data_IF_357886253091
#
_entry.id   IF_357886253091
#
_cell.length_a   1.000
_cell.length_b   1.000
_cell.length_c   1.000
_cell.angle_alpha   90.00
_cell.angle_beta   90.00
_cell.angle_gamma   90.00
#
_symmetry.space_group_name_H-M   'P 1'
#
loop_
_entity.id
_entity.type
_entity.pdbx_description
1 polymer ?
#
# COMPACT_ATOMS: atom_id res chain seq x y z
N UNK A 1 2.52 0.63 -10.14
CA UNK A 1 1.65 2.00 -8.89
C UNK A 1 2.61 3.62 -8.84
N UNK A 2 2.28 4.70 -9.45
CA UNK A 2 3.29 5.43 -8.46
C UNK A 2 2.98 5.67 -6.94
N UNK A 3 4.08 6.18 -6.51
CA UNK A 3 3.94 6.62 -4.88
C UNK A 3 2.83 7.48 -4.63
N UNK A 4 2.14 8.35 -5.53
CA UNK A 4 1.23 8.93 -4.92
C UNK A 4 -0.45 8.51 -5.20
N UNK A 5 -0.24 7.37 -6.17
CA UNK A 5 -1.54 6.76 -6.52
C UNK A 5 -1.69 5.74 -5.17
N UNK A 6 -0.93 5.17 -4.73
CA UNK A 6 -0.88 4.54 -3.81
C UNK A 6 -1.47 5.32 -2.12
N UNK A 7 -0.71 6.51 -1.83
CA UNK A 7 -1.65 7.28 -1.19
C UNK A 7 -3.13 7.51 -0.88
N UNK A 8 -2.95 7.54 -2.54
CA UNK A 8 -4.12 7.75 -2.49
C UNK A 8 -5.31 6.66 -2.14
N UNK A 9 -4.93 5.51 -2.56
CA UNK A 9 -5.47 3.99 -2.36
C UNK A 9 -6.01 3.57 -1.73
N UNK A 10 -4.38 3.53 -0.17
CA UNK A 10 -4.70 3.55 0.80
C UNK A 10 -5.53 4.97 1.94
N UNK A 11 -5.50 5.86 1.48
CA UNK A 11 -6.07 6.84 2.07
C UNK A 11 -7.74 6.84 1.92
N UNK A 12 -8.21 6.43 0.92
CA UNK A 12 -9.64 5.70 0.26
C UNK A 12 -10.07 4.70 1.28
N UNK A 13 -8.96 3.38 1.21
CA UNK A 13 -9.09 2.28 1.95
C UNK A 13 -9.43 2.32 3.35
N UNK A 14 -9.00 3.71 3.96
CA UNK A 14 -8.94 4.20 5.48
C UNK A 14 -9.80 5.35 5.64
N UNK A 15 -10.79 5.90 4.67
CA UNK A 15 -11.98 6.66 4.44
C UNK A 15 -11.72 7.98 5.14
N UNK A 16 -10.16 8.29 4.39
CA UNK A 16 -10.11 9.70 5.36
C UNK A 16 -9.72 10.62 4.00
N UNK A 17 -10.38 11.86 4.37
CA UNK A 17 -9.95 13.06 3.09
C UNK A 17 -8.66 13.28 3.04
N UNK A 18 -8.03 13.86 2.18
CA UNK A 18 -6.95 14.55 1.82
C UNK A 18 -6.51 15.74 3.11
N UNK A 19 -7.38 16.58 3.42
CA UNK A 19 -7.28 17.40 4.53
C UNK A 19 -7.07 16.74 5.70
N UNK A 20 -7.52 15.84 6.05
CA UNK A 20 -7.58 14.34 7.63
C UNK A 20 -5.95 14.41 7.26
N UNK A 21 -5.49 13.33 6.28
CA UNK A 21 -4.74 12.97 6.26
C UNK A 21 -3.27 14.00 6.06
N UNK A 22 -3.41 15.13 5.74
CA UNK A 22 -2.77 15.54 5.42
C UNK A 22 -2.36 15.97 7.31
N UNK A 23 -3.27 17.26 8.30
CA UNK A 23 -3.42 17.47 8.97
C UNK A 23 -2.48 16.05 10.12
N UNK A 24 -2.77 15.05 9.81
CA UNK A 24 -2.40 14.11 10.54
C UNK A 24 -0.88 13.65 10.64
N UNK A 25 -0.27 13.92 9.35
CA UNK A 25 0.71 14.28 9.31
C UNK A 25 1.69 15.16 9.61
N UNK A 26 0.98 16.18 10.10
CA UNK A 26 1.52 17.60 9.99
C UNK A 26 1.45 18.56 9.10
N UNK A 27 1.09 18.67 8.47
CA UNK A 27 0.54 19.77 7.43
C UNK A 27 0.12 20.91 8.03
N UNK A 28 -0.10 22.26 8.00
CA UNK A 28 -1.02 23.57 8.25
C UNK A 28 -2.26 22.91 7.96
N UNK A 29 -3.30 23.31 8.54
CA UNK A 29 -4.32 22.99 8.49
C UNK A 29 -4.96 23.53 6.66
N UNK A 30 -4.86 25.00 6.83
CA UNK A 30 -4.69 25.74 5.71
C UNK A 30 -4.18 25.76 4.29
N UNK A 31 -3.24 24.40 4.29
CA UNK A 31 -2.50 23.62 2.89
C UNK A 31 -2.79 22.39 3.26
N UNK A 32 -3.29 21.53 4.03
CA UNK A 32 -3.33 20.23 4.08
C UNK A 32 -4.01 18.87 3.18
N UNK A 33 -4.91 19.77 2.13
CA UNK A 33 -5.46 19.52 1.19
C UNK A 33 -4.59 19.58 -0.11
N UNK A 34 -4.50 20.93 0.14
CA UNK A 34 -3.23 21.15 -1.29
C UNK A 34 -2.41 20.02 -1.52
N UNK A 35 -1.44 20.18 -0.19
CA UNK A 35 -0.08 19.34 -0.12
C UNK A 35 -0.36 18.13 -0.29
N UNK A 36 -1.36 17.44 0.51
CA UNK A 36 -1.81 15.96 -0.37
C UNK A 36 -2.30 15.68 -1.52
N UNK A 37 -2.94 16.52 -1.88
CA UNK A 37 -3.15 16.56 -3.38
C UNK A 37 -1.89 16.48 -4.42
N UNK A 38 -1.03 17.38 -4.11
CA UNK A 38 0.50 17.18 -4.73
C UNK A 38 1.19 16.12 -5.06
N UNK A 39 1.11 15.34 -3.61
CA UNK A 39 2.24 14.34 -3.38
C UNK A 39 1.28 13.01 -4.27
N UNK A 40 -0.19 12.85 -3.93
CA UNK A 40 -1.39 12.26 -4.85
C UNK A 40 -0.95 12.35 -6.16
N UNK A 41 -1.32 13.17 -6.64
CA UNK A 41 -1.16 13.73 -8.44
C UNK A 41 0.61 13.47 -8.82
N UNK A 42 1.45 13.53 -7.93
CA UNK A 42 2.86 12.93 -8.58
C UNK A 42 3.80 14.61 -8.48
N UNK A 43 3.33 16.06 -8.57
CA UNK A 43 3.77 17.20 -8.24
C UNK A 43 4.42 17.15 -7.20
N UNK A 44 4.31 16.54 -6.55
CA UNK A 44 5.46 16.24 -5.53
C UNK A 44 6.16 14.99 -5.07
N UNK A 45 6.95 14.49 -4.89
CA UNK A 45 7.71 13.37 -4.25
C UNK A 45 7.92 14.03 -2.84
N UNK A 46 7.09 12.20 -1.63
CA UNK A 46 7.40 12.51 -0.23
C UNK A 46 8.87 12.18 -0.28
N UNK A 47 9.35 12.93 0.98
CA UNK A 47 10.68 12.38 1.30
C UNK A 47 10.08 11.15 2.64
N UNK A 48 11.84 10.43 3.06
CA UNK A 48 11.40 9.38 3.70
C UNK A 48 10.45 9.49 4.88
N UNK A 49 10.63 10.79 5.40
CA UNK A 49 9.82 10.82 6.97
C UNK A 49 8.54 10.95 6.44
N UNK A 50 8.18 11.63 5.40
CA UNK A 50 6.65 11.88 5.19
C UNK A 50 6.09 10.33 4.39
N UNK A 51 6.95 9.33 4.12
CA UNK A 51 6.39 7.74 3.93
C UNK A 51 6.98 7.22 5.13
N UNK A 52 7.35 7.35 5.62
CA UNK A 52 7.21 6.69 7.46
C UNK A 52 6.00 7.19 7.98
N UNK A 53 5.71 8.28 7.83
CA UNK A 53 4.47 9.26 8.88
C UNK A 53 2.97 8.22 8.23
N UNK A 54 3.20 8.51 6.45
CA UNK A 54 1.91 7.53 6.29
C UNK A 54 1.80 6.82 6.81
N UNK A 55 2.81 5.49 6.27
CA UNK A 55 2.92 4.28 6.59
C UNK A 55 2.83 3.86 8.41
N UNK A 56 2.42 4.58 9.06
CA UNK A 56 2.42 4.53 10.26
C UNK A 56 0.72 5.11 10.48
N UNK A 57 0.15 5.99 9.85
CA UNK A 57 -1.33 6.60 9.83
C UNK A 57 -1.84 5.56 8.98
N UNK A 58 -1.41 4.51 7.98
CA UNK A 58 -2.09 3.90 7.27
C UNK A 58 -2.36 2.03 7.44
N UNK A 59 -0.96 1.68 8.77
CA UNK A 59 -0.37 0.84 9.64
C UNK A 59 -0.26 -0.29 8.48
N UNK A 60 1.10 0.47 7.62
CA UNK A 60 1.41 -0.78 7.10
C UNK A 60 2.99 -0.10 7.03
N UNK A 61 3.77 -1.19 5.96
CA UNK A 61 5.12 -1.19 6.24
C UNK A 61 5.29 -0.04 5.26
N UNK A 62 6.48 0.98 5.42
CA UNK A 62 7.00 1.99 4.49
C UNK A 62 7.16 1.72 3.24
N UNK A 63 7.68 0.03 2.89
CA UNK A 63 8.17 -0.77 1.79
C UNK A 63 6.34 -0.64 0.59
N UNK A 64 5.57 -0.84 1.35
CA UNK A 64 4.14 -0.92 0.57
C UNK A 64 3.78 0.37 -0.22
N UNK A 65 4.36 1.32 0.50
CA UNK A 65 3.84 2.79 -0.31
C UNK A 65 5.37 3.04 -1.63
N UNK A 66 6.60 2.86 -0.86
CA UNK A 66 7.94 3.24 -1.80
C UNK A 66 8.39 1.92 -2.51
N UNK A 67 7.61 0.81 -3.04
CA UNK A 67 7.58 0.36 -4.39
C UNK A 67 7.39 0.65 -5.82
N UNK A 68 8.98 1.04 -6.47
CA UNK A 68 8.96 2.68 -7.05
C UNK A 68 8.15 2.43 -8.33
N UNK A 69 8.05 0.80 -9.21
CA UNK A 69 7.91 0.32 -10.16
C UNK A 69 7.18 -0.73 -10.67
N UNK A 70 6.57 -0.63 -11.88
CA UNK A 70 5.42 -1.66 -11.95
C UNK A 70 6.25 -2.87 -12.02
N UNK A 71 7.88 -3.06 -12.68
CA UNK A 71 8.14 -4.86 -12.65
C UNK A 71 8.65 -5.05 -11.21
N UNK A 72 8.86 -4.24 -10.05
CA UNK A 72 9.02 -4.92 -8.32
C UNK A 72 7.24 -5.65 -7.98
N UNK A 73 6.15 -4.80 -8.90
CA UNK A 73 4.97 -5.08 -8.27
C UNK A 73 4.91 -6.73 -9.13
N UNK A 74 5.68 -6.95 -10.57
CA UNK A 74 5.26 -8.11 -11.87
C UNK A 74 6.12 -9.01 -10.90
N UNK A 75 7.20 -8.74 -10.18
CA UNK A 75 8.10 -9.88 -9.43
C UNK A 75 7.38 -10.30 -8.50
N UNK A 76 6.66 -9.47 -7.60
CA UNK A 76 5.76 -10.03 -6.51
C UNK A 76 4.87 -10.96 -6.52
N UNK A 77 4.00 -10.59 -7.58
CA UNK A 77 3.16 -11.85 -8.03
C UNK A 77 3.64 -12.79 -8.47
N UNK A 78 4.74 -12.73 -9.11
CA UNK A 78 5.37 -13.93 -9.63
C UNK A 78 5.72 -14.82 -8.45
N UNK A 79 6.41 -14.46 -7.21
CA UNK A 79 6.36 -15.27 -6.33
C UNK A 79 5.13 -15.95 -5.64
N UNK A 80 4.31 -14.97 -5.69
CA UNK A 80 2.91 -15.70 -5.27
C UNK A 80 2.16 -16.82 -5.62
N UNK A 81 2.28 -16.95 -7.05
CA UNK A 81 2.11 -17.98 -7.80
C UNK A 81 2.80 -18.81 -7.98
N UNK A 82 4.11 -18.74 -8.01
CA UNK A 82 5.15 -19.78 -7.59
C UNK A 82 5.23 -20.83 -6.49
N UNK A 83 5.26 -19.88 -5.32
CA UNK A 83 4.47 -20.10 -3.92
C UNK A 83 3.34 -21.36 -4.37
N UNK A 84 2.19 -20.96 -4.78
CA UNK A 84 0.62 -21.49 -4.98
C UNK A 84 1.21 -23.07 -5.81
N UNK A 85 1.79 -22.87 -6.84
CA UNK A 85 1.90 -24.01 -7.74
C UNK A 85 3.07 -25.09 -7.00
N UNK A 86 3.64 -24.56 -6.30
CA UNK A 86 4.75 -25.51 -5.47
C UNK A 86 4.54 -26.19 -4.52
N UNK A 87 3.75 -25.15 -3.36
CA UNK A 87 3.71 -25.77 -1.96
C UNK A 87 2.41 -25.81 -1.44
N UNK A 88 1.11 -26.02 -2.87
CA UNK A 88 0.01 -26.11 -2.53
C UNK A 88 -0.66 -25.18 -1.56
N UNK A 89 0.12 -23.75 -1.84
CA UNK A 89 -0.75 -22.54 -1.49
C UNK A 89 -1.75 -22.46 -1.83
N UNK A 90 -2.79 -22.20 -1.33
CA UNK A 90 -3.54 -21.75 -2.18
C UNK A 90 -4.18 -19.96 -2.13
N UNK A 91 -3.77 -19.24 -3.02
CA UNK A 91 -5.04 -18.09 -2.57
C UNK A 91 -6.21 -17.85 -3.26
N UNK A 92 -7.12 -17.37 -2.31
CA UNK A 92 -8.46 -17.42 -2.54
C UNK A 92 -9.02 -15.40 -2.03
N UNK A 93 -9.78 -15.43 -3.65
CA UNK A 93 -10.07 -14.02 -3.65
C UNK A 93 -11.35 -14.51 -3.05
N UNK A 94 -11.59 -13.62 -1.77
CA UNK A 94 -12.78 -13.53 -0.82
C UNK A 94 -13.30 -12.08 -0.86
N UNK A 95 -14.67 -11.91 -0.36
CA UNK A 95 -15.36 -10.25 -0.07
C UNK A 95 -14.56 -9.86 0.19
N UNK A 96 -13.44 -10.00 1.43
CA UNK A 96 -12.25 -9.24 2.22
C UNK A 96 -11.06 -8.93 1.82
N UNK A 97 -10.81 -9.43 0.17
CA UNK A 97 -9.70 -9.26 -0.36
C UNK A 97 -9.43 -10.62 -0.38
N UNK A 98 -7.66 -10.86 -0.59
CA UNK A 98 -7.16 -12.16 -1.04
C UNK A 98 -6.67 -12.70 0.19
N UNK A 99 -7.21 -14.34 0.73
CA UNK A 99 -6.61 -14.66 1.89
C UNK A 99 -5.21 -15.87 1.18
N UNK A 100 -4.52 -16.31 2.02
CA UNK A 100 -3.85 -16.84 1.51
C UNK A 100 -3.42 -18.18 2.48
N UNK A 101 -3.47 -19.91 2.36
CA UNK A 101 -3.14 -20.76 2.96
C UNK A 101 -2.67 -21.83 2.40
N UNK A 102 -2.07 -22.58 2.96
CA UNK A 102 -1.56 -24.31 2.68
C UNK A 102 -2.43 -25.01 2.75
N UNK A 103 -2.49 -25.77 1.74
CA UNK A 103 -3.62 -27.18 1.98
C UNK A 103 -2.81 -28.01 3.30
N UNK A 104 -3.72 -28.65 3.93
CA UNK A 104 -3.65 -29.18 5.41
C UNK A 104 -2.64 -29.99 5.04
N UNK A 105 -2.91 -30.63 3.77
CA UNK A 105 -2.05 -32.28 3.27
C UNK A 105 -0.64 -32.10 3.00
N UNK A 106 0.11 -30.86 2.68
CA UNK A 106 1.26 -30.49 2.62
C UNK A 106 1.91 -29.76 3.67
N UNK A 107 0.97 -29.31 4.84
CA UNK A 107 2.04 -29.15 6.00
C UNK A 107 2.07 -27.84 6.08
N UNK A 108 2.25 -27.09 5.36
CA UNK A 108 2.64 -26.09 4.74
C UNK A 108 2.60 -24.87 5.65
N UNK A 109 1.81 -25.18 6.58
CA UNK A 109 0.82 -23.65 7.33
C UNK A 109 1.18 -24.67 9.24
#
# INVERSE_FOLDING_TARGET
MAIGERIRFFRNLCGMTQKYLGQVVGFPEKTADIRMAQYESGSRTPKADLINKLAEVFDISPQALSVPDIDSYIGLMHTLFTLEDRYGLTILKTENGVSMYADPRNCLL
#
